data_IF_456432301452
#
_entry.id   IF_456432301452
#
_cell.length_a   1.000
_cell.length_b   1.000
_cell.length_c   1.000
_cell.angle_alpha   90.00
_cell.angle_beta   90.00
_cell.angle_gamma   90.00
#
_symmetry.space_group_name_H-M   'P 1'
#
loop_
_entity.id
_entity.type
_entity.pdbx_description
1 polymer ?
#
# COMPACT_ATOMS: atom_id res chain seq x y z
N UNK A 1 2.80 25.81 19.02
CA UNK A 1 2.06 25.11 18.36
C UNK A 1 3.00 25.35 16.74
N UNK A 2 3.57 26.72 16.40
CA UNK A 2 4.13 27.03 15.18
C UNK A 2 5.75 26.08 14.99
N UNK A 3 5.83 25.87 15.90
CA UNK A 3 7.39 25.13 16.19
C UNK A 3 6.75 23.06 16.17
N UNK A 4 5.92 22.90 16.67
CA UNK A 4 5.26 22.15 16.53
C UNK A 4 4.96 21.81 15.17
N UNK A 5 4.28 22.30 13.99
CA UNK A 5 3.76 21.99 12.93
C UNK A 5 5.26 22.46 11.62
N UNK A 6 6.06 22.87 12.06
CA UNK A 6 7.37 23.13 11.83
C UNK A 6 8.32 21.90 11.57
N UNK A 7 8.34 21.33 13.05
CA UNK A 7 8.58 19.94 13.34
C UNK A 7 7.92 18.46 12.70
N UNK A 8 6.62 18.80 12.45
CA UNK A 8 5.67 18.03 11.91
C UNK A 8 6.57 17.65 10.26
N UNK A 9 5.96 19.12 9.73
CA UNK A 9 6.54 19.45 8.30
C UNK A 9 7.68 18.87 7.69
N UNK A 10 8.86 19.04 8.74
CA UNK A 10 10.12 18.49 8.61
C UNK A 10 10.60 16.83 8.78
N UNK A 11 10.09 16.55 9.56
CA UNK A 11 9.91 15.02 9.92
C UNK A 11 9.24 14.48 8.58
N UNK A 12 7.93 15.37 7.92
CA UNK A 12 7.58 14.85 6.76
C UNK A 12 8.14 14.67 5.63
N UNK A 13 8.91 16.08 5.28
CA UNK A 13 9.77 16.31 4.58
C UNK A 13 11.34 14.95 4.12
N UNK A 14 11.61 14.40 5.28
CA UNK A 14 12.70 13.96 5.49
C UNK A 14 12.20 13.08 4.97
N UNK A 15 10.92 12.04 5.39
CA UNK A 15 10.23 10.45 4.77
C UNK A 15 10.32 10.36 3.63
N UNK A 16 9.42 11.85 3.19
CA UNK A 16 8.82 11.76 1.69
C UNK A 16 10.63 11.59 0.51
N UNK A 17 11.67 12.11 1.37
CA UNK A 17 12.92 12.54 0.48
C UNK A 17 13.48 10.94 0.81
N UNK A 18 13.35 10.18 1.77
CA UNK A 18 14.11 8.86 2.75
C UNK A 18 13.46 7.92 1.55
N UNK A 19 12.22 8.10 1.23
CA UNK A 19 11.22 7.08 0.38
C UNK A 19 11.57 7.22 -1.24
N UNK A 20 11.76 8.40 -1.54
CA UNK A 20 12.24 8.74 -2.49
C UNK A 20 13.51 8.21 -3.24
N UNK A 21 14.60 8.53 -2.42
CA UNK A 21 16.24 7.89 -2.24
C UNK A 21 15.78 6.33 -2.63
N UNK A 22 15.05 5.76 -1.72
CA UNK A 22 15.02 3.91 -1.81
C UNK A 22 14.49 3.92 -2.71
N UNK A 23 13.14 4.18 -2.77
CA UNK A 23 12.99 3.98 -4.44
C UNK A 23 13.35 4.19 -5.57
N UNK A 24 14.12 5.18 -6.04
CA UNK A 24 14.97 5.17 -6.97
C UNK A 24 16.16 4.21 -6.60
N UNK A 25 16.78 4.28 -5.77
CA UNK A 25 17.70 3.48 -5.88
C UNK A 25 17.02 1.95 -5.84
N UNK A 26 16.50 1.54 -5.71
CA UNK A 26 15.44 0.25 -5.83
C UNK A 26 15.40 0.20 -6.97
N UNK A 27 14.76 0.92 -8.17
CA UNK A 27 14.62 0.63 -9.32
C UNK A 27 15.82 0.84 -10.27
N UNK A 28 17.15 1.36 -9.84
CA UNK A 28 18.34 1.44 -10.39
C UNK A 28 19.14 -0.17 -10.37
N UNK A 29 18.84 -0.95 -8.84
CA UNK A 29 19.18 -1.98 -8.36
C UNK A 29 18.52 -3.20 -9.00
N UNK A 30 17.04 -2.88 -9.45
CA UNK A 30 16.32 -3.74 -10.30
C UNK A 30 17.03 -4.14 -11.76
N UNK A 31 17.65 -3.30 -12.38
CA UNK A 31 18.57 -3.47 -13.46
C UNK A 31 18.18 -2.15 -14.56
N UNK A 32 18.88 -2.00 -15.79
CA UNK A 32 18.87 -0.89 -16.51
C UNK A 32 17.33 -0.62 -16.60
N UNK A 33 16.79 1.00 -16.19
CA UNK A 33 15.71 1.53 -16.49
C UNK A 33 15.24 1.33 -18.38
N UNK A 34 16.34 1.63 -19.11
CA UNK A 34 16.35 1.81 -20.56
C UNK A 34 16.00 0.05 -21.29
N UNK A 35 16.52 -0.64 -20.48
CA UNK A 35 15.91 -2.03 -21.32
C UNK A 35 14.46 -2.55 -21.03
N UNK A 36 14.61 -1.96 -19.75
CA UNK A 36 12.74 -2.43 -19.44
C UNK A 36 12.24 -1.91 -19.69
N UNK A 37 12.12 -0.67 -20.27
CA UNK A 37 10.92 0.47 -21.25
C UNK A 37 11.17 -0.16 -23.06
N UNK A 38 11.76 -1.14 -23.16
CA UNK A 38 12.22 -1.68 -24.43
C UNK A 38 11.68 -3.02 -24.53
N UNK A 39 10.83 -3.69 -26.88
CA UNK A 39 10.76 -4.74 -26.14
C UNK A 39 12.45 -5.69 -25.96
N UNK A 40 11.89 -7.02 -25.34
CA UNK A 40 13.16 -7.90 -25.04
C UNK A 40 13.96 -8.61 -26.79
N UNK A 41 13.54 -7.91 -27.50
CA UNK A 41 13.91 -7.72 -28.97
C UNK A 41 14.50 -6.49 -29.40
N UNK A 42 14.92 -5.70 -28.47
CA UNK A 42 15.51 -3.99 -28.68
C UNK A 42 17.03 -4.48 -29.20
N UNK A 43 17.31 -4.05 -30.16
CA UNK A 43 19.04 -3.96 -30.27
C UNK A 43 19.79 -3.21 -29.67
N UNK A 44 21.06 -3.72 -28.70
CA UNK A 44 22.19 -3.22 -27.92
C UNK A 44 22.30 -1.23 -28.45
N UNK A 45 22.15 -1.02 -29.44
CA UNK A 45 22.37 0.37 -30.17
C UNK A 45 20.82 1.44 -29.73
N UNK A 46 19.91 0.49 -29.62
CA UNK A 46 18.29 0.70 -29.51
C UNK A 46 18.50 1.22 -27.99
N UNK A 47 18.78 0.62 -26.87
CA UNK A 47 18.80 0.34 -25.76
C UNK A 47 20.34 1.78 -25.29
N UNK A 48 21.32 1.64 -25.92
CA UNK A 48 22.19 3.04 -25.61
C UNK A 48 21.37 4.12 -25.78
N UNK A 49 21.07 4.30 -27.17
CA UNK A 49 19.84 5.63 -27.78
C UNK A 49 18.88 5.69 -26.64
N UNK A 50 18.16 4.81 -26.41
CA UNK A 50 16.97 4.93 -24.99
C UNK A 50 17.63 5.40 -23.89
N UNK A 51 18.70 5.16 -23.49
CA UNK A 51 20.02 5.62 -22.20
C UNK A 51 20.35 6.96 -22.06
N UNK A 52 20.89 7.30 -23.33
CA UNK A 52 21.28 8.75 -23.93
C UNK A 52 20.02 9.54 -23.91
N UNK A 53 18.79 9.33 -24.51
CA UNK A 53 17.69 10.25 -24.11
C UNK A 53 17.33 10.27 -22.68
N UNK A 54 17.19 9.40 -22.03
CA UNK A 54 16.91 9.45 -20.21
C UNK A 54 17.99 9.95 -19.86
N UNK A 55 18.76 10.61 -20.35
CA UNK A 55 19.99 10.52 -19.40
C UNK A 55 20.33 9.83 -17.86
N UNK A 56 20.12 8.08 -18.76
CA UNK A 56 20.44 7.23 -17.61
C UNK A 56 22.25 7.12 -17.99
N UNK A 57 22.51 8.12 -18.63
CA UNK A 57 24.33 7.71 -18.80
C UNK A 57 24.71 9.04 -17.18
N UNK A 58 24.07 9.94 -16.85
CA UNK A 58 24.55 10.72 -16.06
C UNK A 58 24.97 10.15 -14.71
N UNK A 59 25.70 10.43 -13.52
CA UNK A 59 25.78 10.43 -12.37
C UNK A 59 24.52 10.04 -11.53
N UNK A 60 23.99 9.10 -10.49
CA UNK A 60 23.13 9.29 -10.05
C UNK A 60 22.22 10.02 -9.10
N UNK A 61 23.20 10.93 -8.59
CA UNK A 61 22.65 12.33 -8.02
C UNK A 61 22.01 13.25 -9.20
N UNK A 62 22.43 13.13 -9.68
CA UNK A 62 22.15 14.34 -11.15
C UNK A 62 20.86 13.65 -12.29
N UNK A 63 20.61 12.93 -11.71
CA UNK A 63 19.46 11.68 -12.26
C UNK A 63 18.83 11.66 -11.20
N UNK A 64 18.72 11.92 -9.91
CA UNK A 64 17.70 11.93 -8.45
C UNK A 64 17.07 13.39 -8.60
N UNK A 65 18.30 14.19 -8.80
CA UNK A 65 18.34 15.55 -8.86
C UNK A 65 16.75 16.37 -9.79
N UNK A 66 17.13 15.80 -11.04
CA UNK A 66 16.53 15.55 -12.07
C UNK A 66 15.16 15.18 -12.11
N UNK A 67 14.81 14.15 -11.61
CA UNK A 67 13.50 13.45 -11.03
C UNK A 67 12.91 14.62 -10.08
N UNK A 68 13.61 14.95 -8.86
CA UNK A 68 12.98 15.98 -8.08
C UNK A 68 12.47 17.01 -8.52
N UNK A 69 13.58 17.35 -9.26
CA UNK A 69 13.26 19.05 -10.21
C UNK A 69 11.61 18.91 -10.95
N UNK A 70 11.49 17.80 -11.70
CA UNK A 70 10.51 17.29 -12.58
C UNK A 70 9.06 17.23 -11.52
N UNK A 71 9.34 16.24 -10.75
CA UNK A 71 8.20 15.88 -9.80
C UNK A 71 8.14 16.98 -9.26
N UNK A 72 8.14 17.86 -8.39
CA UNK A 72 8.24 19.59 -7.91
C UNK A 72 7.03 20.18 -8.67
N UNK A 73 7.53 20.14 -9.84
CA UNK A 73 6.58 20.37 -11.05
C UNK A 73 5.53 19.58 -11.54
N UNK A 74 5.19 18.46 -10.86
CA UNK A 74 3.50 17.79 -11.38
C UNK A 74 3.98 16.82 -12.52
N UNK A 75 5.57 16.35 -12.98
CA UNK A 75 6.31 15.29 -13.94
C UNK A 75 6.67 14.46 -12.89
N UNK A 76 5.72 13.53 -13.38
CA UNK A 76 5.90 11.92 -12.78
C UNK A 76 7.21 11.35 -14.00
N UNK A 77 7.60 11.73 -15.56
CA UNK A 77 7.50 11.06 -16.21
C UNK A 77 6.62 9.65 -16.53
N UNK A 78 7.20 8.65 -17.16
CA UNK A 78 6.03 7.71 -17.81
C UNK A 78 6.54 6.36 -16.95
N UNK A 79 5.42 5.75 -16.96
CA UNK A 79 5.60 4.17 -16.44
C UNK A 79 6.25 3.24 -16.95
N UNK A 80 7.31 2.88 -16.74
CA UNK A 80 8.10 1.65 -16.77
C UNK A 80 7.14 0.63 -17.32
N UNK A 81 6.28 0.25 -17.33
CA UNK A 81 5.24 -0.98 -17.30
C UNK A 81 4.39 -0.59 -18.38
N UNK A 82 3.71 0.55 -18.02
CA UNK A 82 2.59 0.99 -19.39
C UNK A 82 3.01 2.29 -20.32
N UNK A 83 3.75 2.44 -20.41
CA UNK A 83 4.68 3.69 -21.16
C UNK A 83 4.08 4.89 -20.92
N UNK A 84 2.64 5.02 -20.32
CA UNK A 84 1.73 6.41 -20.23
C UNK A 84 2.45 7.27 -19.02
N UNK A 85 2.24 8.44 -18.95
CA UNK A 85 2.56 9.51 -18.26
C UNK A 85 1.95 8.82 -16.64
N UNK A 86 2.89 9.32 -15.31
CA UNK A 86 2.65 7.94 -14.45
C UNK A 86 1.91 8.78 -13.39
N UNK A 87 1.35 9.97 -13.76
CA UNK A 87 0.39 10.65 -13.17
C UNK A 87 -0.99 10.85 -12.92
N UNK A 88 -1.38 10.98 -13.86
CA UNK A 88 -2.73 10.38 -14.40
C UNK A 88 -3.02 8.99 -14.23
N UNK A 89 -2.13 8.02 -14.32
CA UNK A 89 -2.67 6.59 -13.47
C UNK A 89 -2.28 6.28 -11.92
N UNK A 90 -1.57 7.04 -11.33
CA UNK A 90 -1.83 7.39 -9.75
C UNK A 90 -2.92 7.73 -9.73
N UNK A 91 -3.17 8.93 -10.31
CA UNK A 91 -4.65 9.65 -9.65
C UNK A 91 -5.97 8.39 -10.32
N UNK A 92 -5.84 7.71 -11.15
CA UNK A 92 -6.97 7.04 -11.66
C UNK A 92 -7.19 5.70 -10.54
N UNK A 93 -5.54 5.26 -9.52
CA UNK A 93 -5.95 4.37 -8.62
C UNK A 93 -6.07 5.20 -6.89
N UNK A 94 -6.12 6.21 -7.14
CA UNK A 94 -6.81 7.24 -5.58
C UNK A 94 -7.76 6.61 -5.02
N UNK A 95 -9.15 6.92 -6.07
CA UNK A 95 -10.41 6.41 -5.42
C UNK A 95 -10.73 4.81 -4.94
N UNK A 96 -9.76 3.74 -5.77
CA UNK A 96 -9.35 2.61 -4.91
C UNK A 96 -9.26 2.28 -3.56
N UNK A 97 -7.53 3.27 -3.87
CA UNK A 97 -7.36 3.31 -2.23
C UNK A 97 -7.84 4.55 -1.14
N UNK A 98 -8.38 5.06 -1.54
CA UNK A 98 -9.74 5.45 -0.73
C UNK A 98 -11.04 4.80 -0.14
N UNK A 99 -11.23 4.27 -0.89
CA UNK A 99 -12.66 3.08 -0.79
C UNK A 99 -11.95 1.68 -0.50
N UNK A 100 -10.84 1.65 -0.23
CA UNK A 100 -10.53 0.16 0.66
C UNK A 100 -10.24 0.66 1.96
N UNK A 101 -9.13 1.85 1.87
CA UNK A 101 -9.10 2.26 3.34
C UNK A 101 -10.19 3.03 4.33
N UNK A 102 -11.36 3.61 3.91
CA UNK A 102 -12.62 3.71 3.90
C UNK A 102 -13.19 2.31 4.61
N UNK A 103 -13.37 1.62 3.95
CA UNK A 103 -13.78 0.03 4.14
C UNK A 103 -13.68 -0.38 5.26
N UNK A 104 -12.24 -0.31 5.38
CA UNK A 104 -11.22 -1.22 6.32
C UNK A 104 -11.69 -0.66 7.70
N UNK A 105 -11.04 1.09 7.83
CA UNK A 105 -11.50 1.11 8.93
C UNK A 105 -12.82 1.34 9.41
N UNK A 106 -13.65 1.88 8.93
CA UNK A 106 -15.11 1.19 9.01
C UNK A 106 -15.49 0.56 9.54
N UNK A 107 -15.19 -0.95 8.76
CA UNK A 107 -15.73 -2.27 9.43
C UNK A 107 -14.37 -2.92 10.64
N UNK A 108 -13.27 -2.01 10.90
CA UNK A 108 -12.26 -2.00 11.95
C UNK A 108 -13.24 -1.55 13.19
N UNK A 109 -13.99 -0.18 13.16
CA UNK A 109 -14.52 0.40 14.12
C UNK A 109 -15.88 -0.51 14.61
N UNK A 110 -17.15 -0.60 13.75
CA UNK A 110 -17.91 -1.83 13.57
C UNK A 110 -17.48 -2.96 14.41
N UNK A 111 -16.58 -3.72 13.87
CA UNK A 111 -16.46 -4.27 14.45
C UNK A 111 -15.67 -4.58 16.26
N UNK A 112 -14.93 -3.50 16.23
CA UNK A 112 -13.49 -3.24 17.50
C UNK A 112 -14.83 -2.72 18.83
N UNK A 113 -15.25 -1.42 18.20
CA UNK A 113 -16.29 -0.91 19.49
C UNK A 113 -16.99 -2.28 20.04
N UNK A 114 -18.02 -2.56 19.45
CA UNK A 114 -18.81 -3.17 20.16
C UNK A 114 -18.13 -4.81 20.70
N UNK A 115 -17.07 -5.14 20.34
CA UNK A 115 -16.59 -6.58 20.84
C UNK A 115 -15.94 -6.05 22.12
N UNK A 116 -14.93 -4.50 21.87
CA UNK A 116 -14.13 -4.26 22.87
C UNK A 116 -15.10 -3.54 24.31
N UNK A 117 -16.24 -3.10 24.20
CA UNK A 117 -17.35 -2.49 25.20
C UNK A 117 -17.86 -3.88 25.93
N UNK A 118 -18.21 -5.36 25.22
CA UNK A 118 -18.43 -6.48 25.32
C UNK A 118 -17.27 -6.98 26.37
N UNK A 119 -16.35 -6.96 25.71
CA UNK A 119 -15.08 -7.29 26.87
C UNK A 119 -14.95 -6.50 28.21
N UNK A 120 -14.87 -5.34 27.97
CA UNK A 120 -14.93 -4.26 29.34
C UNK A 120 -15.89 -5.13 30.50
N UNK A 121 -17.42 -5.04 30.01
CA UNK A 121 -18.46 -5.16 30.75
C UNK A 121 -18.03 -6.75 30.81
N UNK A 122 -17.72 -7.34 30.63
CA UNK A 122 -17.54 -9.07 31.27
C UNK A 122 -16.00 -9.34 31.38
N UNK A 123 -14.92 -7.80 31.62
CA UNK A 123 -13.86 -8.03 31.79
C UNK A 123 -13.48 -9.25 33.51
N UNK A 124 -12.62 -10.07 32.89
CA UNK A 124 -12.29 -10.89 33.74
C UNK A 124 -12.98 -12.68 33.70
N UNK A 125 -13.75 -12.41 32.78
CA UNK A 125 -14.55 -13.55 32.11
C UNK A 125 -14.12 -14.18 31.11
N UNK A 126 -14.49 -15.44 30.97
CA UNK A 126 -14.16 -16.91 30.13
C UNK A 126 -14.58 -15.73 28.45
N UNK A 127 -15.56 -14.85 28.41
CA UNK A 127 -15.72 -14.10 26.91
C UNK A 127 -14.63 -13.27 27.11
N UNK A 128 -14.23 -11.98 27.98
CA UNK A 128 -13.46 -11.28 27.88
C UNK A 128 -12.34 -11.97 27.12
N UNK A 129 -11.32 -13.48 27.89
CA UNK A 129 -10.38 -13.79 27.68
C UNK A 129 -10.09 -14.23 26.02
N UNK A 130 -11.56 -14.83 25.79
CA UNK A 130 -11.66 -15.29 24.55
C UNK A 130 -11.33 -14.19 23.51
N UNK A 131 -12.57 -13.02 24.07
CA UNK A 131 -12.23 -12.13 22.53
C UNK A 131 -11.10 -11.40 22.29
N UNK A 132 -10.22 -11.33 23.50
CA UNK A 132 -8.75 -10.87 23.45
C UNK A 132 -7.88 -11.79 22.65
N UNK A 133 -8.09 -13.18 23.17
CA UNK A 133 -7.22 -14.23 22.44
C UNK A 133 -7.65 -14.21 20.78
N UNK A 134 -8.51 -14.27 20.69
CA UNK A 134 -9.21 -14.37 18.78
C UNK A 134 -8.65 -12.79 18.24
N UNK A 135 -8.21 -11.68 19.14
CA UNK A 135 -7.78 -10.11 18.74
C UNK A 135 -6.60 -10.30 18.51
N UNK A 136 -5.62 -11.07 19.76
CA UNK A 136 -4.07 -11.12 19.38
C UNK A 136 -4.10 -11.89 18.53
N UNK A 137 -4.38 -13.39 18.23
CA UNK A 137 -4.32 -14.38 17.35
C UNK A 137 -4.70 -13.59 16.22
N UNK A 138 -5.38 -13.07 15.42
CA UNK A 138 -5.57 -12.03 14.54
C UNK A 138 -4.46 -11.20 14.27
N UNK A 139 -3.97 -10.63 14.53
CA UNK A 139 -2.66 -10.01 14.72
C UNK A 139 -1.34 -10.28 14.86
N UNK A 140 -1.37 -11.64 15.03
CA UNK A 140 0.14 -11.98 15.24
C UNK A 140 0.11 -13.31 13.45
N UNK A 141 -1.44 -13.38 12.94
CA UNK A 141 -0.94 -13.48 11.92
C UNK A 141 -0.66 -12.26 10.86
N UNK A 142 0.41 -12.94 9.77
CA UNK A 142 0.58 -12.40 8.90
C UNK A 142 -0.64 -11.91 7.51
N UNK A 143 -0.63 -10.63 7.35
CA UNK A 143 -1.77 -9.95 6.52
C UNK A 143 -1.79 -10.42 5.24
N UNK A 144 -0.33 -10.99 4.80
CA UNK A 144 -0.36 -11.70 3.14
C UNK A 144 -0.82 -13.38 3.29
N UNK A 145 -0.79 -13.47 4.23
CA UNK A 145 -1.15 -15.12 4.91
C UNK A 145 -2.65 -15.18 4.92
N UNK A 146 -2.94 -14.78 5.83
CA UNK A 146 -4.25 -14.18 5.97
C UNK A 146 -5.35 -14.05 4.42
N UNK A 147 -4.60 -13.12 3.75
CA UNK A 147 -5.24 -12.52 2.55
C UNK A 147 -5.39 -13.87 1.51
N UNK A 148 -4.30 -14.63 1.19
CA UNK A 148 -4.35 -16.12 0.38
C UNK A 148 -5.31 -17.37 1.25
N UNK A 149 -5.08 -17.19 2.62
CA UNK A 149 -6.51 -18.21 3.12
C UNK A 149 -7.51 -17.76 3.01
N UNK A 150 -8.22 -16.10 2.34
CA UNK A 150 -9.28 -15.77 2.31
C UNK A 150 -9.38 -15.88 1.61
N UNK A 151 -8.82 -15.86 0.42
CA UNK A 151 -8.87 -16.12 -1.01
C UNK A 151 -9.53 -17.04 -1.88
N UNK A 152 -8.59 -18.28 -1.13
CA UNK A 152 -8.49 -19.97 -1.25
C UNK A 152 -9.60 -20.48 -0.78
N UNK A 153 -10.42 -19.78 0.48
CA UNK A 153 -11.59 -20.62 1.05
C UNK A 153 -13.16 -19.72 0.21
N UNK A 154 -12.93 -18.35 0.27
CA UNK A 154 -14.01 -17.53 0.07
C UNK A 154 -14.16 -17.12 -1.46
N UNK A 155 -13.09 -17.06 -1.80
CA UNK A 155 -13.04 -17.05 -3.49
C UNK A 155 -12.76 -18.12 -4.65
N UNK A 156 -11.72 -19.15 -4.02
CA UNK A 156 -11.49 -20.37 -4.82
C UNK A 156 -12.04 -21.47 -4.47
N UNK A 157 -12.55 -21.98 -3.38
CA UNK A 157 -13.30 -23.41 -2.68
C UNK A 157 -14.99 -22.85 -2.83
N UNK A 158 -15.51 -21.53 -2.41
CA UNK A 158 -16.80 -21.08 -2.13
C UNK A 158 -16.97 -20.60 -3.49
N UNK A 159 -16.16 -19.58 -4.13
CA UNK A 159 -17.15 -18.40 -5.40
C UNK A 159 -17.70 -17.74 -4.58
N UNK A 160 -17.44 -17.62 -3.85
CA UNK A 160 -18.18 -15.94 -3.24
C UNK A 160 -17.91 -15.01 -3.75
N UNK A 161 -16.29 -14.57 -3.67
CA UNK A 161 -15.92 -13.18 -4.07
C UNK A 161 -14.75 -13.43 -5.13
N UNK A 162 -14.25 -12.65 -6.09
CA UNK A 162 -13.05 -12.35 -7.00
C UNK A 162 -11.93 -12.77 -6.38
N UNK A 163 -11.16 -13.29 -6.74
CA UNK A 163 -10.16 -13.35 -6.52
C UNK A 163 -8.80 -12.63 -6.66
N UNK A 164 -9.24 -11.17 -7.53
CA UNK A 164 -8.46 -10.28 -7.80
C UNK A 164 -9.00 -9.44 -8.56
N UNK A 165 -8.56 -8.07 -8.93
CA UNK A 165 -9.02 -7.28 -9.66
C UNK A 165 -10.49 -6.29 -9.03
N UNK A 166 -11.41 -5.33 -9.71
CA UNK A 166 -12.50 -4.39 -9.35
C UNK A 166 -13.63 -4.74 -10.61
N UNK A 167 -13.72 -6.28 -10.40
CA UNK A 167 -14.49 -6.58 -11.51
C UNK A 167 -15.88 -7.09 -11.29
N UNK A 168 -15.63 -6.96 -9.27
CA UNK A 168 -17.78 -7.03 -9.40
C UNK A 168 -18.06 -6.25 -7.91
N UNK A 169 -17.49 -5.03 -7.77
CA UNK A 169 -18.06 -3.92 -7.67
C UNK A 169 -17.98 -3.81 -6.06
N UNK A 170 -18.77 -4.10 -5.04
CA UNK A 170 -18.31 -4.24 -3.43
C UNK A 170 -17.59 -5.69 -3.11
N UNK A 171 -18.22 -6.63 -4.01
CA UNK A 171 -17.50 -8.15 -3.60
C UNK A 171 -16.01 -8.24 -3.98
N UNK A 172 -15.54 -7.41 -5.07
CA UNK A 172 -14.13 -6.80 -5.14
C UNK A 172 -13.64 -6.53 -3.40
N UNK A 173 -14.36 -6.04 -2.88
CA UNK A 173 -13.22 -5.04 -1.50
C UNK A 173 -13.85 -5.68 -0.33
N UNK A 174 -14.64 -6.74 -0.21
CA UNK A 174 -14.93 -7.64 0.70
C UNK A 174 -13.62 -8.43 1.76
N UNK A 175 -12.68 -9.27 0.43
CA UNK A 175 -11.76 -10.02 1.14
C UNK A 175 -10.31 -8.82 1.64
N UNK A 176 -10.45 -7.52 0.43
CA UNK A 176 -8.91 -6.85 1.05
C UNK A 176 -9.59 -6.17 2.42
N UNK A 177 -10.83 -5.51 2.20
CA UNK A 177 -10.91 -4.77 3.30
C UNK A 177 -11.24 -5.67 4.59
N UNK A 178 -11.53 -6.93 4.43
CA UNK A 178 -11.61 -7.98 6.11
C UNK A 178 -9.77 -7.74 6.36
N UNK A 179 -9.11 -8.64 5.15
CA UNK A 179 -7.60 -8.69 5.53
C UNK A 179 -7.23 -7.25 6.50
N UNK A 180 -7.55 -6.01 5.48
CA UNK A 180 -6.92 -4.89 5.90
C UNK A 180 -7.07 -4.66 7.64
N UNK A 181 -8.59 -4.55 7.68
CA UNK A 181 -9.25 -4.37 8.89
C UNK A 181 -8.92 -5.25 10.00
N UNK A 182 -8.06 -6.15 10.00
CA UNK A 182 -8.29 -7.61 11.17
C UNK A 182 -7.01 -7.16 12.10
N UNK A 183 -6.01 -6.37 11.68
CA UNK A 183 -5.05 -5.92 12.47
C UNK A 183 -5.20 -4.55 13.56
N UNK A 184 -6.43 -3.73 12.58
CA UNK A 184 -6.82 -2.53 13.23
C UNK A 184 -7.80 -2.87 13.95
N UNK A 185 -8.71 -4.19 13.85
CA UNK A 185 -10.08 -4.75 14.96
C UNK A 185 -9.21 -4.91 16.05
N UNK A 186 -8.00 -5.33 15.83
CA UNK A 186 -7.62 -6.02 17.47
C UNK A 186 -6.58 -5.16 18.02
N UNK A 187 -6.43 -4.03 17.44
CA UNK A 187 -5.35 -3.20 18.18
C UNK A 187 -6.79 -2.07 18.89
N UNK A 188 -7.40 -2.25 17.84
CA UNK A 188 -8.63 -1.14 18.22
C UNK A 188 -9.82 -1.72 19.75
N UNK A 189 -10.45 -2.72 19.65
CA UNK A 189 -11.07 -3.59 20.88
C UNK A 189 -9.84 -3.45 21.79
N UNK A 190 -9.01 -3.88 21.86
CA UNK A 190 -8.06 -3.56 23.29
C UNK A 190 -7.87 -2.20 23.76
N UNK A 191 -7.75 -1.63 22.89
CA UNK A 191 -7.89 -0.16 23.54
C UNK A 191 -9.31 0.14 24.07
N UNK A 192 -9.88 0.09 23.70
CA UNK A 192 -11.33 0.30 24.10
C UNK A 192 -12.21 -0.76 25.38
N UNK A 193 -11.55 -2.08 25.32
CA UNK A 193 -11.54 -2.57 26.58
C UNK A 193 -10.73 -1.81 27.98
N UNK A 194 -9.41 -1.13 27.64
CA UNK A 194 -8.86 -1.04 28.61
C UNK A 194 -9.10 0.04 29.51
#
# INVERSE_FOLDING_TARGET
MISYLARRLLTGLLVIVGVTVMVFGLTRLAGDPAALMLPPSASAADIAAMRARLGLDDPLPAQYLRFLAAAVRGDFGKSLRHGEPALPLLIARLPATFELGIAAVGLALVLAIPLGIVAALTRGSVLDVSLLGVAVLGQAVPNFWLAILLINVFSVGLGWFPTAGRTAGLASLVLPAVTTAMYLVGTQLRLVRG
#
